data_IF_082983257516
#
_entry.id   IF_082983257516
#
_cell.length_a   1.000
_cell.length_b   1.000
_cell.length_c   1.000
_cell.angle_alpha   90.00
_cell.angle_beta   90.00
_cell.angle_gamma   90.00
#
_symmetry.space_group_name_H-M   'P 1'
#
loop_
_entity.id
_entity.type
_entity.pdbx_description
1 polymer ?
#
# COMPACT_ATOMS: atom_id res chain seq x y z
N UNK A 1 1.96 40.33 9.48
CA UNK A 1 1.14 39.61 8.19
C UNK A 1 1.75 39.46 6.95
N UNK A 2 2.63 39.21 6.42
CA UNK A 2 2.93 39.54 4.70
C UNK A 2 2.28 38.50 3.78
N UNK A 3 1.50 38.81 3.09
CA UNK A 3 0.96 38.54 2.01
C UNK A 3 2.14 37.63 1.35
N UNK A 4 1.96 36.27 0.99
CA UNK A 4 3.02 35.55 0.16
C UNK A 4 1.86 35.41 -0.99
N UNK A 5 2.36 35.76 -2.06
CA UNK A 5 1.56 35.83 -3.50
C UNK A 5 1.21 34.56 -3.21
N UNK A 6 0.20 34.11 -4.38
CA UNK A 6 -0.72 33.05 -4.58
C UNK A 6 0.27 32.59 -5.65
N UNK A 7 0.36 31.33 -5.49
CA UNK A 7 1.49 30.39 -5.96
C UNK A 7 2.96 30.40 -5.33
N UNK A 8 2.97 30.45 -3.82
CA UNK A 8 4.21 30.61 -2.90
C UNK A 8 4.22 28.92 -2.55
N UNK A 9 5.37 28.03 -3.12
CA UNK A 9 5.37 26.73 -2.69
C UNK A 9 5.70 27.02 -1.30
N UNK A 10 4.71 25.47 -0.79
CA UNK A 10 4.91 25.28 0.45
C UNK A 10 5.84 24.16 0.71
N UNK A 11 6.37 23.12 0.28
CA UNK A 11 6.93 22.35 -0.43
C UNK A 11 7.61 22.25 -1.66
N UNK A 12 9.17 22.38 -1.95
CA UNK A 12 10.34 22.04 -2.98
C UNK A 12 10.97 21.13 -2.73
N UNK A 13 11.19 19.87 -3.30
CA UNK A 13 11.78 18.42 -3.82
C UNK A 13 12.86 18.80 -4.80
N UNK A 14 13.77 18.84 -4.87
CA UNK A 14 14.63 18.54 -6.19
C UNK A 14 15.71 17.78 -6.12
N UNK A 15 15.50 17.09 -7.02
CA UNK A 15 16.33 15.48 -6.95
C UNK A 15 16.47 14.70 -6.02
N UNK A 16 15.64 14.54 -5.30
CA UNK A 16 15.56 14.04 -3.27
C UNK A 16 16.06 12.16 -4.19
N UNK A 17 17.00 11.78 -2.74
CA UNK A 17 17.17 10.78 -3.29
C UNK A 17 17.15 10.38 -2.08
N UNK A 18 16.64 8.61 -1.29
CA UNK A 18 17.12 8.12 0.16
C UNK A 18 17.20 6.93 0.07
N UNK A 19 18.48 6.37 0.11
CA UNK A 19 18.88 5.23 0.83
C UNK A 19 19.12 4.46 1.88
N UNK A 20 18.80 3.40 2.22
CA UNK A 20 19.07 2.51 3.70
C UNK A 20 19.94 1.36 3.46
N UNK A 21 20.99 1.71 4.26
CA UNK A 21 21.91 0.50 4.29
C UNK A 21 21.72 -0.71 4.69
N UNK A 22 21.81 -2.17 4.25
CA UNK A 22 21.38 -3.29 4.81
C UNK A 22 22.40 -3.44 5.45
N UNK A 23 22.49 -4.32 6.30
CA UNK A 23 23.43 -5.32 7.46
C UNK A 23 24.64 -6.07 6.19
N UNK A 24 23.58 -6.37 5.13
CA UNK A 24 25.27 -7.25 4.28
C UNK A 24 26.03 -6.07 3.40
N UNK A 25 25.67 -4.58 3.66
CA UNK A 25 26.54 -3.96 3.27
C UNK A 25 26.43 -3.38 1.77
N UNK A 26 25.37 -3.43 1.06
CA UNK A 26 24.41 -2.57 0.22
C UNK A 26 23.30 -2.25 0.79
N UNK A 27 23.61 -0.92 -0.13
CA UNK A 27 22.51 0.32 0.03
C UNK A 27 21.25 0.20 -0.81
N UNK A 28 20.03 0.02 -0.31
CA UNK A 28 18.80 0.00 -0.73
C UNK A 28 17.93 1.35 -0.81
N UNK A 29 18.30 1.25 -2.31
CA UNK A 29 17.89 2.78 -2.84
C UNK A 29 16.37 2.75 -3.12
N UNK A 30 15.76 3.60 -2.23
CA UNK A 30 14.10 3.61 -1.81
C UNK A 30 13.83 4.56 -2.45
N UNK A 31 14.25 6.14 -3.00
CA UNK A 31 13.94 6.79 -3.34
C UNK A 31 14.64 7.72 -4.34
N UNK A 32 14.32 7.33 -5.70
CA UNK A 32 15.58 7.93 -6.91
C UNK A 32 14.93 9.57 -7.49
N UNK A 33 16.16 10.27 -7.15
CA UNK A 33 15.34 11.85 -8.39
C UNK A 33 13.99 12.07 -7.72
N UNK A 34 13.68 12.34 -7.07
CA UNK A 34 12.23 12.85 -6.46
C UNK A 34 12.27 14.49 -6.89
N UNK A 35 11.59 14.91 -7.73
CA UNK A 35 11.07 15.59 -7.99
C UNK A 35 9.53 16.58 -7.66
N UNK A 36 9.37 16.94 -6.82
CA UNK A 36 8.15 17.78 -5.95
C UNK A 36 7.67 19.05 -5.63
N UNK A 37 6.58 19.44 -6.26
CA UNK A 37 6.62 20.75 -5.93
C UNK A 37 5.21 21.26 -4.92
N UNK A 38 5.00 21.48 -4.15
CA UNK A 38 3.03 21.24 -2.93
C UNK A 38 2.69 23.05 -3.11
N UNK A 39 1.75 23.61 -3.53
CA UNK A 39 1.34 24.71 -3.50
C UNK A 39 -0.04 24.87 -2.35
N UNK A 40 0.01 26.18 -1.86
CA UNK A 40 -1.00 26.19 -1.00
C UNK A 40 -2.81 25.85 -1.73
N UNK A 41 -3.77 25.89 -1.67
CA UNK A 41 -5.21 25.88 -1.77
C UNK A 41 -5.09 24.37 -2.33
N UNK A 42 -4.50 23.60 -2.27
CA UNK A 42 -5.20 22.01 -3.07
C UNK A 42 -4.14 20.80 -2.03
N UNK A 43 -5.40 19.79 -2.36
CA UNK A 43 -5.56 18.55 -1.86
C UNK A 43 -4.37 18.04 -2.90
N UNK A 44 -3.11 17.15 -2.70
CA UNK A 44 -1.86 16.86 -3.38
C UNK A 44 -2.23 14.97 -2.64
N UNK A 45 -2.39 14.35 -4.19
CA UNK A 45 -2.38 12.71 -3.64
C UNK A 45 -1.12 12.07 -4.28
N UNK A 46 -0.64 11.47 -3.47
CA UNK A 46 0.78 10.66 -3.95
C UNK A 46 -0.27 8.94 -3.73
N UNK A 47 0.26 8.52 -5.23
CA UNK A 47 -0.46 7.17 -5.35
C UNK A 47 0.26 6.38 -6.16
N UNK A 48 0.58 4.92 -5.34
CA UNK A 48 1.16 3.74 -6.16
C UNK A 48 1.21 2.59 -5.02
N UNK A 49 2.00 1.75 -5.30
CA UNK A 49 2.50 0.22 -4.81
C UNK A 49 2.74 0.29 -3.25
N UNK A 50 2.53 -0.52 -2.50
CA UNK A 50 3.49 -0.60 -1.24
C UNK A 50 4.70 -1.32 -1.38
N UNK A 51 5.43 -0.26 -1.00
CA UNK A 51 7.12 -0.42 -0.96
C UNK A 51 7.21 0.55 -1.66
N UNK A 52 6.41 1.79 -2.84
CA UNK A 52 7.27 2.57 -3.76
C UNK A 52 8.23 3.40 -2.78
N UNK A 53 8.06 3.65 -1.36
CA UNK A 53 9.04 4.74 -0.66
C UNK A 53 7.56 6.14 -0.81
N UNK A 54 6.38 6.06 -0.98
CA UNK A 54 5.78 7.26 -0.61
C UNK A 54 5.78 7.74 0.69
N UNK A 55 5.94 6.73 1.71
CA UNK A 55 5.89 6.75 3.34
C UNK A 55 7.24 7.44 3.90
N UNK A 56 8.57 7.45 3.01
CA UNK A 56 9.56 7.64 3.22
C UNK A 56 9.91 9.08 2.36
N UNK A 57 8.90 9.21 1.71
CA UNK A 57 9.12 11.23 1.16
C UNK A 57 8.44 11.36 2.25
N UNK A 58 7.18 10.89 2.65
CA UNK A 58 6.35 11.96 3.39
C UNK A 58 6.88 12.27 5.01
N UNK A 59 7.84 11.30 5.35
CA UNK A 59 8.73 11.19 6.55
C UNK A 59 10.53 12.18 6.16
N UNK A 60 10.14 12.60 5.11
CA UNK A 60 11.29 13.52 4.35
C UNK A 60 10.75 14.86 4.49
N UNK A 61 9.77 15.03 4.08
CA UNK A 61 8.93 16.47 4.04
C UNK A 61 8.38 16.80 5.80
N UNK A 62 7.87 15.67 6.17
CA UNK A 62 7.60 15.99 8.01
C UNK A 62 8.99 16.20 8.71
N UNK A 63 10.27 15.63 8.33
CA UNK A 63 11.95 16.28 8.93
C UNK A 63 11.98 15.29 9.79
N UNK A 64 11.44 13.91 9.78
CA UNK A 64 11.66 13.11 10.36
C UNK A 64 12.72 12.08 10.39
N UNK A 65 13.16 12.04 8.72
CA UNK A 65 14.09 11.20 8.25
C UNK A 65 14.83 12.66 7.12
N UNK A 66 16.12 12.58 6.97
CA UNK A 66 16.85 13.22 5.98
C UNK A 66 17.08 12.81 4.68
N UNK A 67 17.00 13.60 3.63
CA UNK A 67 17.25 12.57 2.42
C UNK A 67 18.93 12.67 2.27
N UNK A 68 19.32 11.10 1.42
CA UNK A 68 20.73 10.76 1.64
C UNK A 68 21.54 11.53 0.27
N UNK A 69 21.03 12.57 -0.57
CA UNK A 69 21.15 13.64 -1.71
C UNK A 69 19.95 14.22 -2.49
N UNK A 70 20.12 15.54 -2.80
CA UNK A 70 19.40 16.31 -3.39
C UNK A 70 18.86 16.99 -2.34
N UNK A 71 17.87 18.09 -2.49
CA UNK A 71 17.41 19.14 -1.85
C UNK A 71 16.08 19.57 -1.58
N UNK A 72 15.60 19.83 -0.27
CA UNK A 72 14.31 19.34 0.66
C UNK A 72 14.02 20.36 1.14
N UNK A 73 13.04 21.43 1.11
CA UNK A 73 12.61 22.60 1.57
C UNK A 73 11.14 22.78 1.49
N UNK A 74 10.88 23.37 2.51
CA UNK A 74 9.69 24.28 3.34
C UNK A 74 9.46 25.24 3.61
N UNK A 75 8.70 26.06 3.15
CA UNK A 75 8.91 27.48 2.71
C UNK A 75 10.05 28.40 2.51
N UNK A 76 10.89 27.62 1.34
CA UNK A 76 11.84 28.14 1.14
C UNK A 76 13.29 27.40 1.99
N UNK A 77 12.85 27.08 3.13
CA UNK A 77 14.11 27.38 4.17
C UNK A 77 14.04 25.21 4.25
N UNK A 78 15.94 24.76 4.19
CA UNK A 78 16.00 23.27 4.26
C UNK A 78 15.47 22.92 5.54
N UNK A 79 14.92 21.58 5.05
CA UNK A 79 14.46 20.99 5.89
C UNK A 79 15.69 19.83 6.60
N UNK A 80 15.73 20.39 8.19
CA UNK A 80 17.15 19.55 8.79
C UNK A 80 16.19 18.83 9.80
N UNK A 81 14.83 19.04 10.58
CA UNK A 81 13.86 18.55 11.68
C UNK A 81 12.66 18.49 10.97
N UNK A 82 11.80 18.79 12.31
CA UNK A 82 10.42 18.91 11.66
C UNK A 82 10.43 20.26 11.59
N UNK A 83 9.71 20.88 10.29
CA UNK A 83 9.25 22.26 10.04
C UNK A 83 8.21 22.69 10.70
N UNK A 84 8.13 24.20 11.31
CA UNK A 84 6.95 24.77 11.50
C UNK A 84 5.52 24.35 10.93
N UNK A 85 4.63 24.62 11.10
CA UNK A 85 3.87 24.76 10.70
C UNK A 85 3.45 23.01 9.51
N UNK A 86 3.81 22.21 9.77
CA UNK A 86 3.61 21.00 9.16
C UNK A 86 3.10 19.92 10.08
N UNK A 87 1.76 19.21 10.28
CA UNK A 87 1.53 18.24 10.67
C UNK A 87 1.10 16.92 10.15
N UNK A 88 1.69 15.70 10.44
CA UNK A 88 1.12 14.43 10.30
C UNK A 88 -0.03 13.96 11.11
N UNK A 89 -0.63 12.96 10.02
CA UNK A 89 -1.60 12.19 10.78
C UNK A 89 -0.61 10.44 10.03
N UNK A 90 -0.75 9.95 10.83
CA UNK A 90 -0.08 8.16 10.68
C UNK A 90 -1.15 7.61 10.41
N UNK A 91 -0.70 6.50 9.94
CA UNK A 91 -1.10 5.00 9.16
C UNK A 91 -1.56 4.06 10.87
N UNK A 92 -1.39 4.04 11.36
CA UNK A 92 -1.91 3.70 12.96
C UNK A 92 -2.41 5.09 13.44
N UNK A 93 -3.44 5.20 14.01
CA UNK A 93 -3.80 6.00 14.98
C UNK A 93 -2.80 6.58 16.05
N UNK A 94 -1.83 6.37 16.36
CA UNK A 94 -0.77 7.04 17.02
C UNK A 94 -1.06 7.40 18.66
N UNK A 95 -2.22 7.23 18.70
CA UNK A 95 -2.82 8.03 19.93
C UNK A 95 -2.01 7.55 20.84
N UNK A 96 -1.52 8.56 22.21
CA UNK A 96 -1.25 7.73 23.30
C UNK A 96 -2.23 6.48 24.37
N UNK A 97 -2.29 6.07 24.83
CA UNK A 97 -3.45 5.08 25.16
C UNK A 97 -3.55 5.19 26.57
N UNK A 98 -2.71 6.23 27.33
CA UNK A 98 -3.04 6.65 28.52
C UNK A 98 -3.21 8.28 28.87
N UNK A 99 -3.83 8.70 27.42
CA UNK A 99 -4.25 10.04 27.70
C UNK A 99 -5.66 10.29 26.87
N UNK A 100 -6.52 10.98 27.78
CA UNK A 100 -7.79 10.82 27.26
C UNK A 100 -7.73 11.96 25.90
N UNK A 101 -9.20 11.58 24.99
CA UNK A 101 -9.21 12.63 23.67
C UNK A 101 -8.28 13.75 23.74
N UNK A 102 -8.87 14.47 24.89
CA UNK A 102 -8.56 16.22 25.17
C UNK A 102 -6.96 16.20 25.01
N UNK A 103 -6.29 15.32 26.30
CA UNK A 103 -5.29 15.42 26.74
C UNK A 103 -3.96 15.12 25.25
N UNK A 104 -4.49 14.00 24.14
CA UNK A 104 -4.20 13.40 23.24
C UNK A 104 -4.15 14.79 22.36
N UNK A 105 -5.45 15.84 22.05
CA UNK A 105 -5.21 16.95 21.01
C UNK A 105 -4.29 18.00 21.43
N UNK A 106 -4.24 18.28 23.21
CA UNK A 106 -3.64 19.06 23.47
C UNK A 106 -2.21 19.11 23.85
N UNK A 107 -1.62 17.82 23.37
CA UNK A 107 -0.10 17.68 23.42
C UNK A 107 0.46 18.55 22.31
N UNK A 108 0.03 18.72 20.57
CA UNK A 108 1.06 19.58 19.73
C UNK A 108 1.28 21.24 20.36
N UNK A 109 0.45 21.54 21.38
CA UNK A 109 -0.32 22.51 21.92
C UNK A 109 0.84 23.03 22.90
N UNK A 110 1.31 21.83 23.86
CA UNK A 110 1.84 21.82 25.11
C UNK A 110 3.33 21.86 24.24
N UNK A 111 3.81 21.03 23.51
CA UNK A 111 4.81 21.35 22.87
C UNK A 111 5.52 22.54 22.43
N UNK A 112 4.61 23.01 21.92
CA UNK A 112 4.60 24.86 21.39
C UNK A 112 4.61 25.58 22.21
N UNK A 113 4.56 25.25 23.50
CA UNK A 113 4.70 25.96 24.90
C UNK A 113 3.15 27.01 25.05
N UNK A 114 2.32 26.91 24.63
CA UNK A 114 0.73 27.69 24.82
C UNK A 114 0.34 27.11 25.80
N UNK A 115 -0.63 28.26 26.66
CA UNK A 115 -0.58 28.62 28.07
C UNK A 115 -1.83 27.58 27.81
N UNK A 116 -1.90 26.71 29.22
CA UNK A 116 -2.74 25.80 29.46
C UNK A 116 -4.96 26.09 29.20
N UNK A 117 -5.09 27.08 29.38
CA UNK A 117 -6.61 27.87 29.23
C UNK A 117 -6.83 27.71 27.88
N UNK A 118 -5.97 28.67 27.04
CA UNK A 118 -5.56 28.93 25.54
C UNK A 118 -5.44 27.62 24.72
N UNK A 119 -5.02 26.69 25.40
CA UNK A 119 -4.69 24.92 24.95
C UNK A 119 -6.05 24.16 24.29
N UNK A 120 -6.55 24.58 25.65
CA UNK A 120 -7.95 23.50 26.33
C UNK A 120 -9.12 24.28 25.51
N UNK A 121 -9.14 25.59 25.31
CA UNK A 121 -9.89 25.90 23.87
C UNK A 121 -10.27 26.05 23.44
N UNK A 122 -8.83 25.56 22.71
CA UNK A 122 -7.92 25.40 20.97
C UNK A 122 -8.72 23.65 20.90
N UNK A 123 -8.28 23.08 21.82
CA UNK A 123 -8.14 21.55 21.81
C UNK A 123 -9.80 21.13 21.60
N UNK A 124 -10.33 22.03 22.68
CA UNK A 124 -12.46 21.57 22.25
C UNK A 124 -12.98 21.66 21.02
N UNK A 125 -12.41 23.06 20.42
CA UNK A 125 -13.05 23.84 19.18
C UNK A 125 -12.40 22.72 18.51
N UNK A 126 -11.04 22.34 18.26
CA UNK A 126 -10.62 21.28 17.44
C UNK A 126 -11.41 19.87 17.28
N UNK A 127 -11.92 19.20 18.81
CA UNK A 127 -12.80 18.14 18.52
C UNK A 127 -14.45 18.30 18.24
N UNK A 128 -15.12 19.40 18.57
CA UNK A 128 -15.99 19.84 17.88
C UNK A 128 -15.81 19.96 16.40
N UNK A 129 -15.15 20.59 15.89
CA UNK A 129 -14.91 20.60 14.58
C UNK A 129 -15.10 19.01 13.63
N UNK A 130 -14.34 18.37 14.37
CA UNK A 130 -14.42 16.78 14.04
C UNK A 130 -15.82 16.05 13.87
N UNK A 131 -16.26 16.21 14.78
CA UNK A 131 -17.92 15.61 15.50
C UNK A 131 -17.38 14.85 16.47
N UNK A 132 -16.74 15.05 17.54
CA UNK A 132 -16.46 14.32 18.89
C UNK A 132 -16.55 14.88 19.99
N UNK A 133 -17.71 16.35 20.14
CA UNK A 133 -18.33 16.78 21.30
C UNK A 133 -18.77 15.46 22.24
N UNK A 134 -18.51 16.12 23.52
CA UNK A 134 -19.09 14.88 24.49
C UNK A 134 -17.89 13.58 24.64
N UNK A 135 -17.17 13.40 23.72
CA UNK A 135 -16.01 12.23 24.44
C UNK A 135 -14.59 13.13 24.52
N UNK A 136 -14.40 14.11 24.99
CA UNK A 136 -13.74 14.62 25.59
C UNK A 136 -12.39 14.28 26.73
N UNK A 137 -13.23 13.68 27.61
CA UNK A 137 -12.58 12.62 28.81
C UNK A 137 -12.41 11.10 27.97
N UNK A 138 -12.61 10.47 27.03
CA UNK A 138 -12.75 9.46 26.87
C UNK A 138 -11.33 9.02 26.65
N UNK A 139 -10.65 7.71 26.86
CA UNK A 139 -9.58 7.30 26.52
C UNK A 139 -9.90 6.36 25.14
N UNK A 140 -8.55 6.40 24.44
CA UNK A 140 -8.47 5.98 22.86
C UNK A 140 -8.75 4.20 22.82
N UNK A 141 -9.06 4.00 24.23
CA UNK A 141 -9.69 1.86 24.11
C UNK A 141 -11.27 2.31 24.13
N UNK A 142 -11.76 2.96 24.94
CA UNK A 142 -13.40 3.52 24.90
C UNK A 142 -13.80 3.74 23.47
N UNK A 143 -12.91 4.27 22.14
CA UNK A 143 -13.41 4.90 21.11
C UNK A 143 -13.56 3.55 19.29
N UNK A 144 -14.30 3.76 19.10
CA UNK A 144 -14.53 3.20 17.59
C UNK A 144 -12.77 3.48 16.70
N UNK A 145 -12.71 2.64 15.61
CA UNK A 145 -11.86 2.99 15.23
C UNK A 145 -12.09 4.47 14.22
N UNK A 146 -12.69 4.40 13.34
CA UNK A 146 -12.84 5.71 12.59
C UNK A 146 -12.83 7.42 14.01
N UNK A 147 -13.68 6.90 15.41
CA UNK A 147 -13.67 8.13 16.37
C UNK A 147 -11.75 8.02 16.68
N UNK A 148 -11.05 7.36 16.68
CA UNK A 148 -9.93 7.19 17.02
C UNK A 148 -8.93 8.09 16.03
N UNK A 149 -9.01 7.79 14.62
CA UNK A 149 -8.64 8.66 13.79
C UNK A 149 -9.00 9.85 13.49
N UNK A 150 -10.45 10.37 13.85
CA UNK A 150 -10.95 11.89 14.11
C UNK A 150 -10.56 12.50 15.11
N UNK A 151 -9.66 11.82 16.26
CA UNK A 151 -8.68 12.27 17.36
C UNK A 151 -7.57 12.57 16.55
N UNK A 152 -7.09 11.83 15.83
CA UNK A 152 -5.74 11.88 15.35
C UNK A 152 -5.86 13.63 14.64
N UNK A 153 -7.19 13.52 13.48
CA UNK A 153 -7.49 14.48 12.90
C UNK A 153 -7.51 15.98 13.83
N UNK A 154 -8.03 16.21 14.58
CA UNK A 154 -8.28 16.62 15.73
C UNK A 154 -7.07 17.58 15.93
N UNK A 155 -5.83 16.44 16.65
CA UNK A 155 -4.22 16.42 17.23
C UNK A 155 -3.99 16.92 16.26
N UNK A 156 -4.21 16.23 14.63
CA UNK A 156 -3.29 17.78 13.73
C UNK A 156 -3.40 18.88 13.40
N UNK A 157 -4.70 19.00 13.93
CA UNK A 157 -5.67 20.39 13.37
C UNK A 157 -5.24 21.45 14.23
N UNK A 158 -5.21 21.28 15.40
CA UNK A 158 -5.41 21.88 16.84
C UNK A 158 -3.99 23.08 16.49
N UNK A 159 -3.33 22.46 15.59
CA UNK A 159 -1.96 23.46 15.94
C UNK A 159 -1.64 24.70 14.51
N UNK A 160 -2.62 24.18 13.65
CA UNK A 160 -3.35 25.48 12.45
C UNK A 160 -1.79 24.92 11.31
N UNK A 161 -1.78 23.76 10.97
CA UNK A 161 -0.31 23.51 9.84
C UNK A 161 -0.92 23.98 8.77
N UNK A 162 -0.28 24.77 8.16
CA UNK A 162 0.09 25.04 6.64
C UNK A 162 0.22 24.08 5.47
N UNK A 163 0.69 22.95 5.98
CA UNK A 163 0.57 21.37 5.79
C UNK A 163 0.29 20.22 5.89
N UNK A 164 -0.80 19.79 5.46
CA UNK A 164 -1.27 18.72 6.96
C UNK A 164 -0.57 17.15 6.12
N UNK A 165 0.38 16.45 6.74
CA UNK A 165 0.30 15.42 5.80
C UNK A 165 -0.81 14.21 6.07
N UNK A 166 -1.02 13.03 5.43
CA UNK A 166 -1.68 12.30 6.28
C UNK A 166 -0.67 10.73 4.96
N UNK A 167 -0.38 9.93 5.87
CA UNK A 167 0.07 8.53 5.51
C UNK A 167 -1.46 7.40 6.06
N UNK A 168 -1.86 7.15 4.74
CA UNK A 168 -2.62 6.45 4.50
C UNK A 168 -3.74 6.54 5.51
N UNK A 169 -4.40 7.61 5.81
CA UNK A 169 -5.36 7.99 6.96
C UNK A 169 -6.27 6.98 7.21
N UNK A 170 -6.55 5.94 5.88
CA UNK A 170 -7.95 5.55 5.97
C UNK A 170 -8.02 3.92 6.31
N UNK A 171 -6.72 3.51 5.94
CA UNK A 171 -6.64 2.11 5.67
C UNK A 171 -6.87 0.91 7.12
N UNK A 172 -7.41 1.49 7.89
CA UNK A 172 -7.34 0.75 9.07
C UNK A 172 -8.97 0.90 9.80
N UNK A 173 -9.46 1.39 8.55
CA UNK A 173 -10.98 1.67 8.88
C UNK A 173 -11.72 0.40 7.91
N UNK A 174 -13.13 -0.04 8.73
CA UNK A 174 -14.05 -0.54 7.19
C UNK A 174 -14.58 0.40 6.81
N UNK A 175 -15.36 0.15 5.62
CA UNK A 175 -15.09 0.40 4.39
C UNK A 175 -16.46 1.84 4.62
N UNK A 176 -17.54 1.23 5.44
CA UNK A 176 -18.31 2.23 5.59
C UNK A 176 -17.84 3.79 6.70
N UNK A 177 -17.06 3.65 7.10
CA UNK A 177 -16.81 4.56 8.37
C UNK A 177 -15.68 5.39 7.50
N UNK A 178 -14.33 4.91 6.74
CA UNK A 178 -13.58 5.47 6.01
C UNK A 178 -14.47 6.47 4.87
N UNK A 179 -15.39 5.70 3.93
CA UNK A 179 -16.48 6.56 3.28
C UNK A 179 -16.73 7.97 4.15
N UNK A 180 -17.61 7.81 5.30
CA UNK A 180 -18.22 8.54 5.80
C UNK A 180 -16.97 9.62 6.57
N UNK A 181 -15.72 9.20 7.09
CA UNK A 181 -15.06 10.13 7.30
C UNK A 181 -13.85 11.02 6.05
N UNK A 182 -14.16 10.32 4.83
CA UNK A 182 -13.65 11.08 3.83
C UNK A 182 -14.29 12.08 3.63
N UNK A 183 -15.90 11.99 3.23
CA UNK A 183 -16.51 12.93 3.32
C UNK A 183 -16.73 14.17 3.80
N UNK A 184 -16.81 13.59 5.12
CA UNK A 184 -16.57 14.99 6.22
C UNK A 184 -15.40 15.62 5.62
N UNK A 185 -13.86 15.07 6.05
CA UNK A 185 -13.28 15.98 5.71
C UNK A 185 -12.83 16.80 4.20
N UNK A 186 -13.48 16.02 3.03
CA UNK A 186 -13.69 16.99 2.00
C UNK A 186 -14.62 18.12 1.93
N UNK A 187 -15.90 17.92 2.57
CA UNK A 187 -17.03 18.57 2.93
C UNK A 187 -16.52 19.97 3.71
N UNK A 188 -15.05 19.69 4.92
CA UNK A 188 -14.70 20.47 5.71
C UNK A 188 -13.50 21.51 5.43
N UNK A 189 -13.02 20.74 4.08
CA UNK A 189 -12.11 21.47 3.06
C UNK A 189 -12.54 22.19 2.19
N UNK A 190 -13.69 22.01 1.65
CA UNK A 190 -14.46 22.85 0.65
C UNK A 190 -15.29 23.84 1.35
N UNK A 191 -15.49 23.44 2.16
CA UNK A 191 -15.94 25.05 3.24
C UNK A 191 -15.31 25.94 3.85
N UNK A 192 -13.90 25.88 3.85
CA UNK A 192 -12.47 26.20 4.27
C UNK A 192 -12.68 26.46 5.99
N UNK A 193 -13.46 25.40 6.20
CA UNK A 193 -13.26 25.39 7.93
C UNK A 193 -12.57 24.42 8.35
N UNK A 194 -11.55 23.83 7.61
CA UNK A 194 -10.49 23.19 8.26
C UNK A 194 -9.04 24.83 7.95
N UNK A 195 -8.57 24.52 9.32
CA UNK A 195 -7.33 25.43 9.33
C UNK A 195 -6.01 25.04 8.92
N UNK A 196 -6.06 24.82 7.70
CA UNK A 196 -5.14 24.21 7.01
C UNK A 196 -4.51 25.25 5.31
N UNK A 197 -3.57 25.15 5.23
CA UNK A 197 -3.20 25.78 3.91
C UNK A 197 -3.08 24.69 2.51
N UNK A 198 -3.03 23.52 2.49
CA UNK A 198 -2.91 22.31 2.09
C UNK A 198 -2.63 20.84 2.74
N UNK A 199 -3.18 19.88 1.73
CA UNK A 199 -3.01 18.83 2.17
C UNK A 199 -2.16 18.34 1.20
N UNK A 200 -1.57 17.02 1.94
CA UNK A 200 -0.69 15.84 1.05
C UNK A 200 -0.82 14.58 1.61
N UNK A 201 -1.83 14.06 1.27
CA UNK A 201 -2.09 12.19 1.34
C UNK A 201 -1.16 11.27 0.23
N UNK A 202 -1.18 10.29 1.09
CA UNK A 202 -0.40 8.56 0.44
C UNK A 202 -1.59 8.39 0.69
N UNK A 203 -1.91 7.62 -0.62
CA UNK A 203 -2.80 6.49 0.01
C UNK A 203 -2.28 5.15 -1.58
N UNK A 204 -3.03 3.81 -1.44
CA UNK A 204 -2.94 3.30 -2.59
C UNK A 204 -4.19 2.90 -3.62
N UNK A 205 -5.24 3.37 -2.82
CA UNK A 205 -6.21 3.76 -3.87
C UNK A 205 -6.82 4.31 -4.53
N UNK A 206 -7.11 3.99 -5.52
CA UNK A 206 -7.37 4.88 -7.10
C UNK A 206 -8.12 5.70 -6.46
N UNK A 207 -9.65 5.65 -6.16
CA UNK A 207 -11.03 6.01 -6.11
C UNK A 207 -11.03 6.91 -5.04
N UNK A 208 -10.20 7.00 -3.82
CA UNK A 208 -9.89 7.69 -2.88
C UNK A 208 -8.77 9.05 -3.58
N UNK A 209 -7.79 9.08 -3.98
CA UNK A 209 -7.41 10.18 -4.40
C UNK A 209 -8.10 10.57 -5.65
N UNK A 210 -8.87 10.33 -6.27
CA UNK A 210 -9.79 10.94 -7.23
C UNK A 210 -11.24 11.57 -6.62
N UNK A 211 -11.73 10.89 -5.66
CA UNK A 211 -12.71 11.45 -4.54
C UNK A 211 -12.00 12.96 -4.03
N UNK A 212 -10.89 12.89 -3.50
CA UNK A 212 -10.18 13.36 -2.59
C UNK A 212 -9.54 14.84 -3.15
N UNK A 213 -8.28 14.47 -4.25
CA UNK A 213 -7.47 15.23 -4.78
C UNK A 213 -7.80 15.97 -5.93
N UNK A 214 -7.10 17.01 -5.65
CA UNK A 214 -7.23 18.15 -6.96
C UNK A 214 -5.52 17.78 -7.99
N UNK A 215 -5.37 17.09 -7.53
CA UNK A 215 -3.72 16.77 -8.24
C UNK A 215 -3.35 15.22 -7.46
N UNK A 216 -2.70 14.21 -8.51
CA UNK A 216 -2.60 12.75 -8.02
C UNK A 216 -0.86 13.49 -8.74
N UNK A 217 -0.25 12.22 -7.75
CA UNK A 217 1.64 11.62 -8.70
C UNK A 217 1.34 10.37 -8.17
N UNK A 218 1.07 9.67 -9.56
CA UNK A 218 1.66 8.67 -9.75
C UNK A 218 3.31 7.87 -9.30
N UNK A 219 3.01 7.26 -8.08
CA UNK A 219 4.67 7.05 -7.82
C UNK A 219 4.92 5.59 -7.97
N UNK A 220 6.08 5.20 -8.96
CA UNK A 220 6.79 3.92 -9.65
C UNK A 220 7.63 3.24 -7.87
N UNK A 221 7.46 1.67 -8.21
CA UNK A 221 8.19 1.53 -7.46
C UNK A 221 9.70 0.58 -7.57
N UNK A 222 10.02 0.39 -6.74
CA UNK A 222 11.91 -0.03 -7.05
C UNK A 222 12.77 0.53 -8.06
N UNK A 223 13.10 2.15 -7.63
CA UNK A 223 13.24 2.59 -6.50
C UNK A 223 11.92 4.04 -6.82
N UNK A 224 11.71 4.62 -5.84
CA UNK A 224 10.54 6.05 -5.65
C UNK A 224 11.01 6.82 -6.57
N UNK A 225 9.59 7.23 -7.50
CA UNK A 225 10.06 8.11 -8.46
C UNK A 225 8.75 8.29 -8.73
N UNK A 226 8.31 10.20 -9.14
CA UNK A 226 7.26 10.12 -10.08
C UNK A 226 7.06 9.92 -11.33
N UNK A 227 6.63 8.84 -11.13
CA UNK A 227 6.43 8.34 -12.52
C UNK A 227 5.30 9.61 -13.75
N UNK A 228 3.88 9.38 -13.21
CA UNK A 228 3.16 10.64 -13.79
C UNK A 228 2.85 11.58 -12.93
N UNK A 229 1.87 12.83 -13.28
CA UNK A 229 1.35 13.70 -12.96
C UNK A 229 0.03 14.00 -13.40
N UNK A 230 -1.08 13.79 -13.02
CA UNK A 230 -2.53 13.81 -13.33
C UNK A 230 -3.18 15.00 -12.54
N UNK A 231 -4.06 15.87 -12.84
CA UNK A 231 -4.59 17.21 -12.41
C UNK A 231 -6.27 16.27 -12.81
N UNK A 232 -7.00 16.44 -11.33
CA UNK A 232 -7.78 16.16 -11.44
C UNK A 232 -9.08 17.38 -11.35
N UNK A 233 -9.48 17.34 -12.68
CA UNK A 233 -10.54 18.28 -13.10
C UNK A 233 -12.10 18.23 -12.73
N UNK A 234 -12.49 17.23 -12.09
CA UNK A 234 -13.95 16.97 -11.39
C UNK A 234 -14.26 17.99 -10.32
N UNK A 235 -14.88 18.77 -10.43
CA UNK A 235 -15.61 19.28 -8.98
C UNK A 235 -16.26 18.56 -7.97
N UNK A 236 -16.40 19.42 -6.73
CA UNK A 236 -16.62 19.00 -6.14
C UNK A 236 -18.47 19.25 -5.20
N UNK A 237 -19.09 18.30 -5.24
CA UNK A 237 -18.78 17.21 -4.64
C UNK A 237 -19.11 15.86 -5.96
N UNK A 238 -17.82 14.98 -6.01
CA UNK A 238 -17.90 13.73 -6.79
C UNK A 238 -18.45 12.63 -6.51
N UNK A 239 -18.98 12.15 -7.67
CA UNK A 239 -19.98 10.73 -7.30
C UNK A 239 -19.55 9.58 -7.75
N UNK A 240 -19.39 8.57 -6.53
CA UNK A 240 -18.18 7.59 -7.66
C UNK A 240 -19.33 6.79 -8.93
N UNK A 241 -20.46 7.15 -9.01
CA UNK A 241 -21.26 6.60 -10.07
C UNK A 241 -20.97 6.82 -11.22
N UNK A 242 -20.39 8.97 -11.01
CA UNK A 242 -20.58 9.53 -12.12
C UNK A 242 -19.08 8.72 -13.66
N UNK A 243 -20.11 8.46 -15.00
CA UNK A 243 -19.21 8.45 -15.77
C UNK A 243 -17.72 8.63 -15.99
N UNK A 244 -17.65 10.19 -15.89
CA UNK A 244 -16.42 11.04 -15.78
C UNK A 244 -15.38 10.29 -14.78
N UNK A 245 -15.90 10.08 -13.68
CA UNK A 245 -15.67 10.06 -12.39
C UNK A 245 -14.88 8.43 -12.87
N UNK A 246 -15.47 7.59 -13.19
CA UNK A 246 -15.34 6.38 -13.71
C UNK A 246 -13.83 6.08 -14.77
N UNK A 247 -14.16 7.16 -16.11
CA UNK A 247 -13.21 7.00 -16.51
C UNK A 247 -11.76 7.59 -16.14
N UNK A 248 -11.65 8.42 -15.60
CA UNK A 248 -10.52 8.75 -14.36
C UNK A 248 -9.79 7.80 -13.75
N UNK A 249 -10.35 7.27 -12.74
CA UNK A 249 -9.97 6.22 -12.21
C UNK A 249 -9.70 4.88 -12.91
N UNK A 250 -10.08 4.29 -14.19
CA UNK A 250 -10.07 3.56 -15.39
C UNK A 250 -8.32 4.15 -15.98
N UNK A 251 -8.43 5.22 -16.42
CA UNK A 251 -7.27 5.90 -16.83
C UNK A 251 -6.14 5.74 -16.00
N UNK A 252 -5.90 6.22 -14.48
CA UNK A 252 -5.30 6.02 -13.69
C UNK A 252 -4.64 4.53 -13.49
N UNK A 253 -5.87 3.89 -13.15
CA UNK A 253 -5.69 2.43 -13.15
C UNK A 253 -4.78 2.24 -14.26
N UNK A 254 -5.06 2.12 -15.25
CA UNK A 254 -4.14 2.14 -16.74
C UNK A 254 -2.67 2.01 -16.81
N UNK A 255 -2.78 3.54 -16.42
CA UNK A 255 -1.18 4.29 -16.14
C UNK A 255 -0.41 3.69 -14.89
N UNK A 256 -1.00 3.20 -13.72
CA UNK A 256 0.02 1.80 -12.79
C UNK A 256 -0.16 1.07 -12.93
N UNK A 257 -0.80 0.18 -14.11
CA UNK A 257 -0.73 -1.00 -15.13
C UNK A 257 0.10 -1.25 -15.92
N UNK A 258 0.09 0.12 -17.04
CA UNK A 258 1.22 -0.17 -17.91
C UNK A 258 2.31 -0.24 -17.72
N UNK A 259 2.88 -0.82 -17.16
CA UNK A 259 4.82 -0.94 -17.95
C UNK A 259 5.47 -0.11 -18.35
N UNK A 260 6.09 1.04 -18.58
CA UNK A 260 6.51 1.83 -19.59
C UNK A 260 6.63 0.45 -20.67
N UNK A 261 6.72 0.56 -22.33
CA UNK A 261 6.73 -0.09 -22.95
C UNK A 261 8.43 0.05 -23.00
N UNK A 262 9.40 -0.74 -22.21
CA UNK A 262 10.66 -1.06 -22.85
C UNK A 262 10.14 -2.22 -24.05
N UNK A 263 10.41 -1.48 -25.36
CA UNK A 263 10.91 -2.53 -26.58
C UNK A 263 11.29 -3.83 -26.05
N UNK A 264 10.28 -4.76 -26.07
CA UNK A 264 11.11 -5.98 -25.72
C UNK A 264 12.37 -6.53 -27.08
N UNK A 265 13.43 -6.59 -26.85
CA UNK A 265 14.02 -7.86 -27.03
C UNK A 265 14.02 -9.01 -25.84
N UNK A 266 13.69 -9.90 -26.00
CA UNK A 266 13.47 -10.74 -25.34
C UNK A 266 13.70 -10.95 -23.68
N UNK A 267 12.23 -11.58 -22.87
CA UNK A 267 13.02 -12.38 -21.98
C UNK A 267 13.66 -11.58 -20.86
N UNK A 268 12.82 -10.91 -20.28
CA UNK A 268 13.06 -10.34 -18.93
C UNK A 268 12.85 -9.03 -17.92
N UNK A 269 12.42 -9.35 -16.74
CA UNK A 269 12.01 -8.29 -15.90
C UNK A 269 10.32 -8.88 -15.04
N UNK A 270 10.32 -10.00 -13.92
CA UNK A 270 9.90 -9.88 -12.88
C UNK A 270 11.31 -9.65 -11.85
N UNK A 271 11.13 -8.47 -11.01
CA UNK A 271 12.41 -8.36 -10.21
C UNK A 271 12.66 -10.01 -9.55
N UNK A 272 13.29 -10.49 -9.46
CA UNK A 272 13.55 -12.13 -9.22
C UNK A 272 13.28 -13.23 -10.12
N UNK A 273 14.35 -12.93 -11.32
CA UNK A 273 14.47 -14.05 -12.24
C UNK A 273 15.26 -14.90 -11.53
N UNK A 274 14.48 -15.84 -10.59
CA UNK A 274 15.65 -16.65 -9.58
C UNK A 274 14.66 -17.16 -8.43
N UNK A 275 15.55 -18.28 -7.93
CA UNK A 275 15.29 -17.96 -5.97
C UNK A 275 14.81 -16.98 -5.49
N UNK A 276 15.29 -15.37 -5.76
CA UNK A 276 14.65 -14.38 -4.91
C UNK A 276 13.71 -13.83 -5.07
N UNK A 277 12.52 -14.55 -6.01
CA UNK A 277 11.08 -14.13 -6.06
C UNK A 277 10.51 -14.06 -4.66
N UNK A 278 10.02 -12.82 -4.25
CA UNK A 278 9.42 -12.64 -3.28
C UNK A 278 7.87 -13.33 -3.43
N UNK A 279 7.30 -14.16 -2.46
CA UNK A 279 5.88 -14.79 -2.72
C UNK A 279 5.27 -13.92 -1.85
N UNK A 280 3.99 -13.37 -1.74
CA UNK A 280 3.28 -12.85 -0.43
C UNK A 280 1.96 -14.49 -1.05
N UNK A 281 1.70 -14.61 1.08
CA UNK A 281 0.86 -15.72 0.98
C UNK A 281 -0.55 -15.31 0.54
N UNK A 282 -0.72 -16.82 -0.21
CA UNK A 282 -2.10 -16.75 -1.09
C UNK A 282 -2.09 -18.66 -0.60
N UNK A 283 -3.80 -18.74 0.02
CA UNK A 283 -3.64 -20.31 0.02
C UNK A 283 -4.06 -21.13 -1.22
N UNK A 284 -3.92 -22.64 -1.89
CA UNK A 284 -4.44 -22.56 -3.16
C UNK A 284 -5.85 -22.63 -3.00
N UNK A 285 -6.24 -23.19 -2.12
CA UNK A 285 -7.61 -22.92 -2.14
C UNK A 285 -8.49 -21.56 -2.88
N UNK A 286 -8.05 -20.56 -2.00
CA UNK A 286 -8.13 -19.65 -2.94
C UNK A 286 -8.32 -18.91 -4.27
N UNK A 287 -6.68 -19.57 -4.37
CA UNK A 287 -6.62 -19.68 -6.22
C UNK A 287 -7.43 -20.26 -6.89
N UNK A 288 -7.86 -21.92 -6.71
CA UNK A 288 -8.54 -22.56 -7.29
C UNK A 288 -9.81 -22.14 -6.99
N UNK A 289 -10.51 -21.34 -5.74
CA UNK A 289 -11.70 -21.03 -6.25
C UNK A 289 -12.29 -19.25 -7.36
N UNK A 290 -10.82 -18.92 -7.00
CA UNK A 290 -10.99 -17.32 -8.22
C UNK A 290 -11.07 -18.36 -9.60
N UNK A 291 -10.20 -19.07 -9.88
CA UNK A 291 -10.53 -19.83 -11.60
C UNK A 291 -11.69 -20.15 -11.68
N UNK A 292 -12.21 -20.82 -11.01
CA UNK A 292 -13.77 -21.63 -10.67
C UNK A 292 -14.47 -20.61 -10.67
N UNK A 293 -14.67 -19.12 -10.12
CA UNK A 293 -14.93 -18.09 -10.06
C UNK A 293 -15.34 -17.94 -11.37
N UNK A 294 -14.24 -17.35 -11.92
CA UNK A 294 -13.49 -16.72 -13.35
C UNK A 294 -14.61 -17.46 -14.27
N UNK A 295 -14.06 -18.92 -14.42
CA UNK A 295 -14.62 -20.02 -15.18
C UNK A 295 -16.19 -19.90 -15.11
N UNK A 296 -16.73 -19.75 -14.01
CA UNK A 296 -18.51 -19.92 -14.25
C UNK A 296 -19.19 -18.45 -14.75
N UNK A 297 -20.52 -18.43 -15.20
CA UNK A 297 -21.09 -17.29 -15.59
C UNK A 297 -21.46 -16.28 -13.69
N UNK A 298 -21.20 -14.86 -14.22
CA UNK A 298 -21.42 -14.32 -15.09
C UNK A 298 -20.09 -13.88 -16.14
N UNK A 299 -19.22 -14.82 -15.95
CA UNK A 299 -17.41 -14.44 -16.20
C UNK A 299 -17.32 -14.67 -17.28
N UNK A 300 -17.75 -16.04 -17.13
CA UNK A 300 -16.76 -16.88 -18.84
C UNK A 300 -15.92 -16.73 -18.79
N UNK A 301 -14.84 -16.77 -18.21
CA UNK A 301 -13.28 -16.84 -18.26
C UNK A 301 -12.59 -15.41 -18.16
N UNK A 302 -13.31 -14.06 -18.22
CA UNK A 302 -13.31 -12.95 -17.90
C UNK A 302 -13.57 -12.09 -17.14
N UNK A 303 -12.86 -11.30 -16.11
CA UNK A 303 -13.57 -10.47 -15.16
C UNK A 303 -13.20 -8.96 -15.22
N UNK A 304 -13.85 -7.93 -15.17
CA UNK A 304 -12.83 -6.89 -14.53
C UNK A 304 -12.76 -6.89 -13.24
N UNK A 305 -11.73 -6.53 -12.80
CA UNK A 305 -11.38 -7.15 -11.22
C UNK A 305 -11.63 -6.47 -9.79
N UNK A 306 -12.34 -4.80 -10.25
CA UNK A 306 -12.69 -4.19 -9.56
C UNK A 306 -14.34 -4.95 -9.07
N UNK A 307 -15.25 -5.25 -10.06
CA UNK A 307 -16.28 -5.90 -10.51
C UNK A 307 -15.76 -7.10 -9.32
N UNK A 308 -15.25 -8.01 -9.65
CA UNK A 308 -15.20 -9.31 -9.08
C UNK A 308 -14.19 -9.32 -7.87
N UNK A 309 -13.56 -8.22 -7.70
CA UNK A 309 -13.40 -7.86 -6.00
C UNK A 309 -14.51 -7.66 -4.79
N UNK A 310 -15.43 -6.72 -5.18
CA UNK A 310 -17.02 -6.37 -5.28
C UNK A 310 -17.68 -7.42 -4.76
N UNK A 311 -17.74 -8.47 -5.86
CA UNK A 311 -19.21 -9.78 -5.47
C UNK A 311 -18.03 -10.55 -4.51
N UNK A 312 -16.69 -11.06 -4.65
CA UNK A 312 -15.87 -11.63 -3.43
C UNK A 312 -16.20 -11.12 -2.15
N UNK A 313 -15.93 -9.91 -2.20
CA UNK A 313 -16.12 -9.15 -0.44
C UNK A 313 -14.38 -8.77 -0.15
N UNK A 314 -13.94 -9.07 -1.01
CA UNK A 314 -11.74 -8.72 -1.00
C UNK A 314 -11.96 -7.47 -1.05
N UNK A 315 -10.95 -6.74 -0.60
CA UNK A 315 -10.22 -5.77 -0.99
C UNK A 315 -9.50 -5.92 -2.35
N UNK A 316 -9.33 -4.52 -2.89
CA UNK A 316 -8.61 -4.40 -4.22
C UNK A 316 -7.26 -4.85 -4.34
N UNK A 317 -6.04 -4.72 -3.02
CA UNK A 317 -4.89 -5.22 -3.01
C UNK A 317 -4.71 -6.58 -3.03
N UNK A 318 -5.86 -7.39 -2.18
CA UNK A 318 -6.16 -8.81 -2.09
C UNK A 318 -6.51 -8.89 -3.24
N UNK A 319 -7.51 -8.65 -4.27
CA UNK A 319 -8.18 -9.28 -5.71
C UNK A 319 -6.86 -9.33 -6.53
N UNK A 320 -5.99 -8.09 -6.45
CA UNK A 320 -4.61 -7.83 -7.43
C UNK A 320 -3.81 -8.83 -6.81
N UNK A 321 -3.36 -9.28 -5.54
CA UNK A 321 -2.30 -10.47 -4.96
C UNK A 321 -2.66 -11.60 -6.03
N UNK A 322 -3.76 -12.15 -5.61
CA UNK A 322 -4.24 -13.09 -5.82
C UNK A 322 -4.67 -13.26 -7.46
N UNK A 323 -4.51 -12.09 -8.57
CA UNK A 323 -4.59 -12.00 -10.00
C UNK A 323 -2.73 -12.36 -10.29
N UNK A 324 -2.03 -11.43 -9.56
CA UNK A 324 -0.64 -11.44 -9.75
C UNK A 324 -0.16 -13.15 -9.57
N UNK A 325 -0.45 -13.70 -8.24
CA UNK A 325 0.11 -15.42 -7.96
C UNK A 325 -0.30 -15.95 -9.32
N UNK A 326 -2.02 -15.59 -9.96
CA UNK A 326 -2.41 -16.87 -10.69
C UNK A 326 -1.91 -16.23 -12.28
N UNK A 327 -1.36 -15.26 -12.53
CA UNK A 327 -0.89 -14.58 -13.30
C UNK A 327 0.90 -15.27 -13.36
N UNK A 328 1.62 -15.42 -12.36
CA UNK A 328 2.79 -16.16 -12.03
C UNK A 328 2.69 -17.79 -12.78
N UNK A 329 1.58 -18.19 -12.01
CA UNK A 329 1.36 -19.37 -12.43
C UNK A 329 0.69 -19.87 -13.65
N UNK A 330 0.84 -18.85 -14.52
CA UNK A 330 0.37 -18.66 -15.86
C UNK A 330 -1.11 -19.60 -15.79
N UNK A 331 -1.92 -18.89 -14.99
CA UNK A 331 -3.34 -19.81 -14.89
C UNK A 331 -4.54 -18.39 -15.50
N UNK A 332 -3.78 -17.20 -15.41
CA UNK A 332 -4.63 -16.39 -15.77
C UNK A 332 -3.61 -15.22 -16.10
N UNK A 333 -3.91 -14.41 -17.03
CA UNK A 333 -3.45 -12.53 -17.38
C UNK A 333 -4.27 -11.74 -16.19
N UNK A 334 -2.95 -10.74 -15.91
CA UNK A 334 -3.85 -9.92 -15.86
C UNK A 334 -3.20 -8.43 -16.80
N UNK A 335 -4.52 -7.91 -17.19
CA UNK A 335 -4.25 -6.74 -18.82
C UNK A 335 -5.29 -5.77 -18.42
N UNK A 336 -4.82 -4.21 -18.31
CA UNK A 336 -5.67 -2.81 -17.92
C UNK A 336 -6.78 -3.87 -17.07
N UNK A 337 -6.95 -4.26 -15.96
CA UNK A 337 -7.97 -4.37 -14.72
C UNK A 337 -8.96 -5.61 -15.58
N UNK A 338 -8.55 -6.37 -16.46
CA UNK A 338 -8.83 -7.43 -16.50
C UNK A 338 -8.28 -8.87 -15.79
N UNK A 339 -9.06 -9.60 -15.37
CA UNK A 339 -8.60 -11.01 -14.77
C UNK A 339 -8.87 -12.24 -15.94
N UNK A 340 -8.32 -12.21 -16.69
CA UNK A 340 -8.66 -13.04 -18.02
C UNK A 340 -7.70 -14.31 -17.69
N UNK A 341 -8.37 -15.61 -17.84
CA UNK A 341 -7.81 -17.30 -17.67
C UNK A 341 -7.43 -17.52 -19.23
N UNK A 342 -6.43 -18.13 -18.98
CA UNK A 342 -5.41 -18.63 -19.93
C UNK A 342 -6.11 -19.96 -20.17
N UNK A 343 -5.67 -20.71 -21.35
CA UNK A 343 -6.33 -22.22 -21.14
C UNK A 343 -5.77 -22.97 -20.85
N UNK A 344 -5.03 -22.82 -19.68
CA UNK A 344 -4.47 -23.51 -18.56
C UNK A 344 -5.32 -23.43 -17.40
N UNK A 345 -5.79 -21.97 -17.71
CA UNK A 345 -7.09 -21.68 -16.37
C UNK A 345 -8.01 -21.96 -16.59
N UNK A 346 -8.68 -22.23 -18.11
CA UNK A 346 -9.84 -22.57 -18.49
C UNK A 346 -10.25 -23.94 -18.24
N UNK A 347 -8.77 -24.89 -18.41
CA UNK A 347 -8.83 -26.47 -18.46
C UNK A 347 -8.68 -26.78 -17.04
N UNK A 348 -7.98 -26.00 -15.74
CA UNK A 348 -8.15 -26.11 -14.58
C UNK A 348 -9.19 -26.35 -13.87
N UNK A 349 -9.97 -25.17 -14.35
CA UNK A 349 -11.50 -24.83 -13.45
C UNK A 349 -12.58 -26.26 -14.21
N UNK A 350 -12.07 -27.19 -15.24
CA UNK A 350 -13.09 -28.35 -15.65
C UNK A 350 -12.60 -29.42 -15.45
N UNK A 351 -10.89 -29.86 -14.70
CA UNK A 351 -10.58 -30.66 -14.41
C UNK A 351 -11.31 -31.38 -13.15
N UNK A 352 -11.19 -32.70 -12.74
CA UNK A 352 -11.17 -33.12 -11.82
C UNK A 352 -10.40 -33.19 -10.84
N UNK A 353 -10.42 -33.27 -9.45
CA UNK A 353 -9.14 -32.87 -8.10
C UNK A 353 -7.87 -33.27 -8.31
N UNK A 354 -7.45 -34.55 -8.54
CA UNK A 354 -6.59 -35.05 -9.11
C UNK A 354 -5.68 -34.59 -10.63
N UNK A 355 -6.20 -34.42 -11.51
CA UNK A 355 -5.59 -33.47 -12.52
C UNK A 355 -5.85 -32.61 -12.63
N UNK A 356 -6.17 -31.31 -11.53
CA UNK A 356 -5.53 -29.78 -10.90
C UNK A 356 -4.77 -30.18 -10.39
N UNK A 357 -4.73 -30.87 -9.34
CA UNK A 357 -3.17 -31.02 -8.97
C UNK A 357 -1.75 -31.02 -9.51
N UNK A 358 -1.97 -32.41 -10.57
CA UNK A 358 -0.90 -32.33 -11.14
C UNK A 358 -0.32 -30.89 -12.86
N UNK A 359 -1.81 -30.87 -12.99
CA UNK A 359 -2.02 -29.42 -13.96
C UNK A 359 -1.06 -27.93 -12.67
N UNK A 360 -1.45 -27.93 -11.72
CA UNK A 360 -0.68 -27.40 -10.60
C UNK A 360 0.03 -27.33 -10.16
N UNK A 361 1.07 -28.22 -10.08
CA UNK A 361 2.25 -28.94 -10.21
C UNK A 361 3.10 -28.58 -11.29
N UNK A 362 2.98 -29.00 -12.33
CA UNK A 362 3.71 -28.58 -13.78
C UNK A 362 3.73 -26.94 -13.64
N UNK A 363 2.78 -26.61 -13.72
CA UNK A 363 2.95 -24.86 -13.47
C UNK A 363 3.38 -23.99 -12.62
N UNK A 364 3.38 -24.93 -11.05
CA UNK A 364 4.59 -24.41 -10.11
C UNK A 364 5.81 -24.54 -10.07
N UNK A 365 6.05 -26.19 -10.66
CA UNK A 365 7.72 -26.74 -10.84
C UNK A 365 8.25 -25.37 -11.99
N UNK A 366 7.38 -25.18 -12.82
CA UNK A 366 7.69 -24.41 -14.40
C UNK A 366 8.26 -23.10 -14.26
N UNK A 367 7.58 -22.51 -13.29
CA UNK A 367 7.40 -20.88 -13.18
C UNK A 367 8.04 -20.21 -12.08
N UNK A 368 7.25 -21.33 -10.80
CA UNK A 368 8.39 -20.57 -9.55
C UNK A 368 9.51 -21.50 -8.92
N UNK A 369 10.75 -20.44 -9.67
CA UNK A 369 12.03 -20.89 -9.57
C UNK A 369 12.26 -21.72 -8.20
N UNK A 370 12.16 -21.28 -6.48
CA UNK A 370 12.26 -21.89 -5.84
C UNK A 370 11.40 -23.01 -5.43
N UNK A 371 10.70 -23.04 -6.02
CA UNK A 371 9.79 -24.65 -5.91
C UNK A 371 10.51 -25.52 -6.99
N UNK A 372 11.66 -25.24 -7.99
CA UNK A 372 12.17 -26.07 -8.73
C UNK A 372 13.45 -26.24 -8.21
N UNK A 373 13.86 -25.04 -7.42
CA UNK A 373 14.88 -25.72 -6.42
C UNK A 373 15.13 -26.84 -5.31
N UNK A 374 13.74 -26.56 -4.41
CA UNK A 374 13.37 -27.64 -3.86
C UNK A 374 13.40 -28.87 -4.11
N UNK A 375 12.52 -29.11 -5.08
CA UNK A 375 12.55 -30.31 -6.00
C UNK A 375 13.82 -30.62 -6.64
N UNK A 376 14.94 -30.08 -6.86
CA UNK A 376 16.02 -30.54 -7.47
C UNK A 376 16.88 -31.23 -6.08
N UNK A 377 16.55 -30.10 -5.12
CA UNK A 377 17.61 -30.86 -4.01
C UNK A 377 17.10 -31.91 -3.42
N UNK A 378 15.59 -32.25 -3.40
CA UNK A 378 14.98 -33.15 -2.89
C UNK A 378 15.08 -34.66 -3.85
N UNK A 379 15.23 -34.61 -5.43
CA UNK A 379 16.05 -35.63 -6.06
C UNK A 379 17.21 -36.15 -6.34
N UNK A 380 17.88 -35.03 -5.70
CA UNK A 380 19.60 -34.81 -5.60
C UNK A 380 20.30 -35.80 -4.78
N UNK A 381 19.27 -35.45 -3.53
CA UNK A 381 19.55 -36.13 -2.06
C UNK A 381 19.09 -37.43 -1.88
N UNK A 382 20.35 -38.40 -1.46
CA UNK A 382 19.61 -39.71 -1.49
C UNK A 382 18.91 -40.05 -0.33
N UNK A 383 18.65 -39.59 0.75
CA UNK A 383 17.92 -39.28 1.53
C UNK A 383 16.20 -38.91 1.36
N UNK A 384 16.26 -37.65 0.00
CA UNK A 384 15.18 -37.05 -0.56
C UNK A 384 14.27 -36.34 0.62
N UNK A 385 15.19 -35.58 1.48
CA UNK A 385 15.28 -34.85 2.86
C UNK A 385 15.99 -33.11 3.08
N UNK A 386 15.49 -32.58 3.34
CA UNK A 386 16.30 -31.25 3.04
C UNK A 386 15.32 -30.34 4.45
N UNK A 387 16.13 -29.52 5.18
CA UNK A 387 15.83 -28.71 6.13
C UNK A 387 15.28 -27.11 5.63
N UNK A 388 14.18 -26.97 6.04
CA UNK A 388 13.58 -25.90 5.49
C UNK A 388 14.73 -24.29 5.69
N UNK A 389 15.28 -24.28 6.84
CA UNK A 389 16.74 -23.81 6.97
C UNK A 389 17.83 -23.12 5.73
N UNK A 390 17.60 -24.42 5.27
CA UNK A 390 18.79 -24.20 3.74
C UNK A 390 17.95 -23.56 2.76
N UNK A 391 16.36 -23.00 2.91
CA UNK A 391 15.94 -22.81 1.49
C UNK A 391 15.59 -21.18 1.99
N UNK A 392 15.20 -21.17 3.52
CA UNK A 392 15.43 -20.04 4.00
C UNK A 392 16.28 -19.24 3.57
N UNK A 393 17.87 -19.53 4.20
CA UNK A 393 18.89 -19.29 3.90
C UNK A 393 19.07 -18.66 2.89
N UNK A 394 18.63 -19.54 1.99
CA UNK A 394 19.47 -19.13 0.30
C UNK A 394 18.49 -17.81 -0.14
N UNK A 395 17.05 -17.49 0.46
CA UNK A 395 15.87 -16.78 -0.02
C UNK A 395 16.78 -15.56 0.76
N UNK A 396 16.82 -15.48 1.87
CA UNK A 396 17.51 -14.78 3.29
C UNK A 396 18.47 -13.48 1.86
N UNK A 397 19.06 -14.98 1.23
CA UNK A 397 20.27 -14.00 0.07
C UNK A 397 19.86 -13.17 -0.62
N UNK A 398 18.83 -12.59 -0.57
CA UNK A 398 17.61 -12.16 -1.88
C UNK A 398 16.95 -11.22 -0.98
N UNK A 399 16.40 -11.85 -0.07
CA UNK A 399 15.04 -10.56 0.57
C UNK A 399 15.31 -11.04 2.03
N UNK A 400 14.59 -10.08 2.97
CA UNK A 400 14.59 -10.13 4.34
C UNK A 400 13.67 -11.21 5.11
N UNK A 401 14.38 -11.52 6.25
CA UNK A 401 14.20 -12.78 7.20
C UNK A 401 12.23 -13.33 6.55
N UNK A 402 11.62 -12.24 7.41
CA UNK A 402 10.27 -12.03 6.96
C UNK A 402 9.56 -12.53 5.82
N UNK A 403 9.92 -11.64 5.06
CA UNK A 403 9.64 -11.93 3.58
C UNK A 403 9.93 -13.32 3.23
N UNK A 404 11.33 -14.15 3.35
CA UNK A 404 11.66 -15.28 3.27
C UNK A 404 10.66 -16.52 4.12
N UNK A 405 10.80 -16.12 5.10
CA UNK A 405 9.48 -17.04 5.88
C UNK A 405 8.16 -16.79 5.17
N UNK A 406 7.54 -15.42 4.67
CA UNK A 406 6.36 -15.65 3.83
C UNK A 406 6.55 -16.26 3.24
N UNK A 407 7.40 -16.37 1.82
CA UNK A 407 7.90 -17.04 0.69
C UNK A 407 7.96 -18.52 0.60
N UNK A 408 8.39 -18.56 1.88
CA UNK A 408 8.51 -20.31 2.62
C UNK A 408 6.96 -20.64 2.71
N UNK A 409 6.34 -19.83 3.53
CA UNK A 409 5.09 -20.84 3.96
C UNK A 409 4.08 -20.65 2.70
N UNK A 410 4.35 -19.96 1.70
CA UNK A 410 3.42 -19.65 0.48
C UNK A 410 3.76 -21.08 -0.32
N UNK A 411 5.30 -21.45 -0.56
CA UNK A 411 5.85 -22.84 -1.58
C UNK A 411 5.06 -23.92 -0.62
N UNK A 412 5.35 -24.04 0.70
CA UNK A 412 4.70 -24.97 1.84
C UNK A 412 3.51 -25.29 1.22
N UNK A 413 2.37 -24.52 1.56
CA UNK A 413 0.88 -24.25 1.07
C UNK A 413 0.62 -24.95 -0.02
N UNK A 414 1.37 -24.09 -1.45
CA UNK A 414 1.60 -24.74 -2.90
C UNK A 414 1.68 -25.88 -3.09
N UNK A 415 2.66 -26.31 -2.37
CA UNK A 415 3.80 -27.60 -2.71
C UNK A 415 2.98 -28.98 -2.33
N UNK A 416 2.52 -28.74 -0.91
CA UNK A 416 1.30 -29.30 -0.56
C UNK A 416 0.18 -29.96 -1.36
N UNK A 417 -0.56 -28.86 -1.53
CA UNK A 417 -1.92 -29.02 -2.40
C UNK A 417 -1.40 -30.07 -3.56
N UNK A 418 -0.39 -29.33 -4.33
CA UNK A 418 0.17 -29.98 -5.66
C UNK A 418 0.91 -31.41 -5.02
N UNK A 419 0.95 -31.79 -3.80
CA UNK A 419 1.47 -33.21 -3.99
C UNK A 419 3.03 -33.44 -3.99
N UNK A 420 3.93 -32.12 -4.26
CA UNK A 420 5.12 -32.27 -4.55
C UNK A 420 5.91 -32.71 -3.69
N UNK A 421 5.73 -32.57 -2.30
CA UNK A 421 6.47 -32.77 -1.14
C UNK A 421 5.84 -32.85 -0.31
N UNK A 422 6.52 -33.72 0.96
CA UNK A 422 5.66 -33.32 2.75
C UNK A 422 6.73 -32.47 3.02
N UNK A 423 6.07 -31.80 4.34
CA UNK A 423 6.63 -30.89 5.02
C UNK A 423 5.95 -31.21 6.56
N UNK A 424 6.95 -31.26 7.58
CA UNK A 424 7.02 -31.18 9.18
C UNK A 424 7.45 -30.07 9.41
N UNK A 425 6.03 -29.45 10.23
CA UNK A 425 6.76 -28.36 10.78
C UNK A 425 7.06 -28.43 12.58
N UNK A 426 7.38 -29.52 12.96
CA UNK A 426 7.75 -29.29 14.27
C UNK A 426 9.34 -29.76 13.61
N UNK A 427 10.11 -30.55 13.19
CA UNK A 427 11.36 -30.88 12.29
C UNK A 427 11.58 -29.52 11.28
N UNK A 428 10.84 -28.89 10.78
CA UNK A 428 11.38 -27.88 9.99
C UNK A 428 11.97 -28.53 8.58
N UNK A 429 11.24 -30.34 8.16
CA UNK A 429 11.68 -30.92 7.16
C UNK A 429 10.94 -30.94 5.89
N UNK A 430 11.72 -31.20 4.70
CA UNK A 430 10.86 -30.72 3.50
C UNK A 430 11.19 -32.45 3.06
N UNK A 431 10.35 -33.31 2.70
CA UNK A 431 10.16 -34.87 2.46
C UNK A 431 9.95 -35.20 1.21
N UNK A 432 10.37 -36.47 0.29
CA UNK A 432 9.56 -36.93 -0.65
C UNK A 432 8.64 -37.95 -0.16
N UNK A 433 8.94 -38.40 0.84
CA UNK A 433 8.28 -39.38 1.44
C UNK A 433 7.08 -38.78 2.14
N UNK A 434 5.80 -39.48 1.87
CA UNK A 434 4.87 -38.98 3.00
C UNK A 434 5.02 -39.52 4.18
N UNK A 435 4.28 -38.32 5.33
CA UNK A 435 4.83 -38.82 6.72
C UNK A 435 3.38 -39.74 6.98
N UNK A 436 3.53 -40.49 7.19
CA UNK A 436 2.37 -42.00 7.61
C UNK A 436 1.48 -40.88 9.10
#
# INVERSE_FOLDING_TARGET
>A
MLDQPEGSSLVDMRSVCRSFSKGSGEDLLVLEKVDLTIHSGKIVGLLGRSGSGKSTLLRIIAGLIAPSSGDARCRGETIKGPPNGVAMVFQSFALFPWLTVLQNVELGLEALGIDATERRTRALAAIDLIGLDGFESAYPKELSGGMRQRVGFARALVVHPDLLLMDEPFSALDVLTAETLRTDLVDLWIEGRLPIKSVLMVTHNIEEAVLMCDRILVFSSNPGRVAAEIKVDLPHPRHRLDPAFRQLVDSIYARMTQRPELKTPAVEGIHGTGVGMILQHVSSNVLSGLIETLAAPPYDGRADLPVLAGHLQLEADEIFHFGESLQLLRFAQLSEGDLVLTEAGQRFAHLETDDRKKLFAEHLINHVPVMGLIRRVLDERPSHTAPAARFRNELEDYMAEDQADETLKTIVSWGRYAELFAYDEQSELFSLENPH
#
